data_IF_997108178545
#
_entry.id   IF_997108178545
#
_cell.length_a   1.000
_cell.length_b   1.000
_cell.length_c   1.000
_cell.angle_alpha   90.00
_cell.angle_beta   90.00
_cell.angle_gamma   90.00
#
_symmetry.space_group_name_H-M   'P 1'
#
loop_
_entity.id
_entity.type
_entity.pdbx_description
1 polymer ?
#
# COMPACT_ATOMS: atom_id res chain seq x y z
N UNK A 1 0.49 16.05 2.27
CA UNK A 1 1.39 16.27 0.71
C UNK A 1 2.60 16.38 0.92
N UNK A 2 3.20 15.70 -0.29
CA UNK A 2 4.83 16.10 -0.76
C UNK A 2 5.07 16.35 -2.58
N UNK A 3 6.35 15.82 -3.42
CA UNK A 3 6.26 15.76 -4.69
C UNK A 3 6.01 14.48 -4.53
N UNK A 4 6.61 13.31 -3.86
CA UNK A 4 6.10 11.90 -3.79
C UNK A 4 4.66 11.55 -3.71
N UNK A 5 3.67 12.55 -2.91
CA UNK A 5 2.37 12.34 -2.55
C UNK A 5 1.97 12.87 -4.04
N UNK A 6 2.64 13.83 -4.85
CA UNK A 6 1.87 14.20 -6.04
C UNK A 6 2.14 13.71 -7.58
N UNK A 7 3.33 12.76 -7.21
CA UNK A 7 3.54 12.04 -7.84
C UNK A 7 3.11 10.96 -8.02
N UNK A 8 2.41 10.10 -6.84
CA UNK A 8 1.40 9.09 -6.50
C UNK A 8 -0.16 9.54 -7.00
N UNK A 9 -0.35 10.85 -6.96
CA UNK A 9 -2.02 11.23 -7.68
C UNK A 9 -1.59 11.18 -8.88
N UNK A 10 -0.45 11.36 -9.70
CA UNK A 10 -0.47 11.97 -11.29
C UNK A 10 -0.12 9.99 -11.78
N UNK A 11 -0.01 9.05 -11.18
CA UNK A 11 -0.11 7.65 -11.46
C UNK A 11 -1.08 7.32 -11.03
N UNK A 12 -2.15 7.47 -9.97
CA UNK A 12 -3.15 6.67 -9.93
C UNK A 12 -4.52 7.45 -11.07
N UNK A 13 -4.04 8.60 -11.42
CA UNK A 13 -5.19 9.66 -12.48
C UNK A 13 -5.22 8.75 -13.79
N UNK A 14 -3.42 8.87 -13.91
CA UNK A 14 -3.24 8.15 -15.03
C UNK A 14 -4.00 6.85 -15.50
N UNK A 15 -3.96 5.74 -14.43
CA UNK A 15 -4.03 4.41 -14.09
C UNK A 15 -5.54 4.73 -14.62
N UNK A 16 -6.60 5.68 -14.08
CA UNK A 16 -7.78 5.78 -13.92
C UNK A 16 -8.51 6.12 -15.40
N UNK A 17 -7.12 7.30 -16.21
CA UNK A 17 -7.78 7.51 -17.16
C UNK A 17 -7.61 6.92 -18.62
N UNK A 18 -6.86 5.89 -18.63
CA UNK A 18 -6.71 4.93 -19.06
C UNK A 18 -7.44 3.71 -18.89
N UNK A 19 -8.11 3.19 -17.79
CA UNK A 19 -9.51 2.35 -17.45
C UNK A 19 -10.64 2.94 -18.09
N UNK A 20 -10.84 4.50 -17.79
CA UNK A 20 -12.13 5.08 -18.24
C UNK A 20 -12.50 4.99 -19.77
N UNK A 21 -11.10 4.72 -20.44
CA UNK A 21 -11.17 4.86 -21.98
C UNK A 21 -11.39 3.45 -22.32
N UNK A 22 -10.87 2.52 -22.02
CA UNK A 22 -11.20 0.78 -22.30
C UNK A 22 -12.01 0.30 -21.47
N UNK A 23 -12.80 0.79 -20.38
CA UNK A 23 -13.71 0.08 -19.33
C UNK A 23 -15.12 0.70 -19.19
N UNK A 24 -15.00 2.52 -19.36
CA UNK A 24 -15.83 3.37 -19.17
C UNK A 24 -16.11 3.22 -17.16
N UNK A 25 -14.96 2.61 -16.48
CA UNK A 25 -15.14 2.81 -15.55
C UNK A 25 -13.67 3.09 -14.87
N UNK A 26 -13.59 4.04 -13.50
CA UNK A 26 -12.48 4.38 -12.38
C UNK A 26 -12.14 3.25 -11.77
N UNK A 27 -10.84 2.77 -12.06
CA UNK A 27 -10.68 1.24 -11.06
C UNK A 27 -9.80 1.75 -9.30
N UNK A 28 -9.26 2.81 -9.56
CA UNK A 28 -8.78 3.13 -8.03
C UNK A 28 -9.23 4.52 -7.87
N UNK A 29 -9.03 4.67 -6.33
CA UNK A 29 -9.15 6.11 -5.72
C UNK A 29 -8.49 6.23 -4.77
N UNK A 30 -7.60 7.84 -4.26
CA UNK A 30 -6.55 8.19 -3.26
C UNK A 30 -7.42 8.95 -2.81
N UNK A 31 -6.86 9.10 -1.26
CA UNK A 31 -7.07 9.87 0.01
C UNK A 31 -5.29 9.94 0.51
N UNK A 32 -5.36 10.94 1.12
CA UNK A 32 -4.73 11.56 2.06
C UNK A 32 -5.15 12.25 3.85
N UNK A 33 -4.54 12.16 4.88
CA UNK A 33 -4.85 12.66 6.05
C UNK A 33 -4.40 13.69 6.30
N UNK A 34 -3.31 13.94 7.19
CA UNK A 34 -2.60 15.40 7.73
C UNK A 34 -1.16 14.58 7.78
N UNK A 35 -1.23 14.18 6.28
CA UNK A 35 0.30 13.49 5.96
C UNK A 35 0.81 13.35 4.60
N UNK A 36 2.04 12.88 4.22
CA UNK A 36 2.01 12.43 2.78
C UNK A 36 2.09 10.85 2.70
N UNK A 37 1.72 10.22 3.33
CA UNK A 37 1.08 9.06 3.40
C UNK A 37 -0.08 9.00 2.10
N UNK A 38 -0.13 7.82 1.27
CA UNK A 38 -1.43 7.90 0.08
C UNK A 38 -1.80 7.25 0.58
N UNK A 39 -3.05 6.67 1.17
CA UNK A 39 -4.18 5.57 1.13
C UNK A 39 -4.62 5.29 -0.39
N UNK A 40 -4.74 4.13 -0.90
CA UNK A 40 -5.43 3.92 -2.23
C UNK A 40 -6.11 2.41 -1.80
N UNK A 41 -7.88 2.80 -2.55
CA UNK A 41 -8.77 2.29 -2.25
C UNK A 41 -8.93 1.74 -3.85
N UNK A 42 -9.23 0.25 -3.94
CA UNK A 42 -9.44 -0.34 -5.46
C UNK A 42 -9.77 -1.92 -5.05
N UNK A 43 -11.26 -1.90 -6.15
CA UNK A 43 -11.35 -3.84 -6.10
C UNK A 43 -10.42 -4.66 -6.34
N UNK A 44 -10.75 -5.59 -5.74
CA UNK A 44 -9.38 -6.91 -5.44
C UNK A 44 -8.88 -6.76 -6.91
N UNK A 45 -9.28 -7.19 -7.64
CA UNK A 45 -8.90 -7.72 -9.16
C UNK A 45 -7.78 -6.69 -9.31
N UNK A 46 -7.99 -5.14 -9.31
CA UNK A 46 -7.35 -4.32 -9.77
C UNK A 46 -6.03 -3.98 -8.96
N UNK A 47 -5.70 -4.21 -7.65
CA UNK A 47 -4.26 -4.59 -6.46
C UNK A 47 -3.23 -5.39 -7.26
N UNK A 48 -3.27 -5.86 -7.83
CA UNK A 48 -2.31 -6.54 -8.70
C UNK A 48 -1.18 -5.70 -9.30
N UNK A 49 -2.65 -5.56 -10.48
CA UNK A 49 -1.58 -4.26 -11.25
C UNK A 49 -1.61 -2.66 -11.00
N UNK A 50 -2.06 -2.32 -9.76
CA UNK A 50 -1.62 -0.81 -9.14
C UNK A 50 -0.29 -0.89 -8.15
N UNK A 51 -0.18 -2.64 -7.51
CA UNK A 51 0.97 -2.76 -6.88
C UNK A 51 2.05 -2.94 -7.90
N UNK A 52 1.99 -3.64 -8.86
CA UNK A 52 3.33 -3.07 -10.25
C UNK A 52 3.08 -1.68 -10.82
N UNK A 53 2.37 -1.05 -10.49
CA UNK A 53 2.67 0.35 -11.03
C UNK A 53 3.24 1.50 -9.96
N UNK A 54 2.67 1.00 -9.05
CA UNK A 54 3.71 1.81 -7.90
C UNK A 54 5.22 1.24 -7.84
N UNK A 55 5.34 -0.21 -7.72
CA UNK A 55 7.01 -0.42 -7.36
C UNK A 55 7.44 -0.23 -8.69
N UNK A 56 6.65 0.33 -9.78
CA UNK A 56 7.28 0.76 -11.76
C UNK A 56 7.87 2.04 -10.94
N UNK A 57 7.05 2.91 -10.66
CA UNK A 57 7.65 4.91 -10.11
C UNK A 57 8.27 4.86 -8.83
N UNK A 58 8.00 3.53 -8.09
CA UNK A 58 8.80 3.92 -6.65
C UNK A 58 9.59 2.63 -6.41
N UNK A 59 10.80 2.00 -6.36
CA UNK A 59 11.25 1.19 -6.54
C UNK A 59 11.08 1.20 -4.66
N UNK A 60 11.00 -0.01 -4.19
CA UNK A 60 11.14 -0.24 -2.34
C UNK A 60 12.12 -1.19 -2.07
N UNK A 61 12.33 -0.21 -0.97
CA UNK A 61 14.09 -1.33 -0.18
C UNK A 61 13.82 -2.28 0.23
N UNK A 62 12.47 -2.17 0.99
CA UNK A 62 12.27 -3.60 1.49
C UNK A 62 10.98 -4.85 0.64
N UNK A 63 11.07 -5.53 0.83
CA UNK A 63 10.27 -6.69 0.73
C UNK A 63 8.62 -6.49 0.62
N UNK A 64 8.20 -6.21 -0.29
CA UNK A 64 6.26 -6.66 -0.48
C UNK A 64 6.18 -7.81 0.47
N UNK A 65 5.34 -7.09 1.69
CA UNK A 65 4.47 -7.88 2.27
C UNK A 65 3.41 -8.46 1.79
N UNK A 66 3.47 -9.39 1.10
CA UNK A 66 2.03 -9.87 -0.01
C UNK A 66 1.21 -10.54 1.23
N UNK A 67 0.28 -9.95 1.74
CA UNK A 67 -0.51 -10.86 3.17
C UNK A 67 -1.78 -11.57 2.29
N UNK A 68 -1.59 -11.26 0.99
CA UNK A 68 -3.04 -11.87 0.49
C UNK A 68 -2.44 -12.70 -0.78
N UNK A 69 -1.55 -13.21 -0.85
CA UNK A 69 -1.11 -13.89 -1.61
C UNK A 69 -1.00 -13.49 -3.45
N UNK A 70 -1.21 -11.97 -4.03
CA UNK A 70 -1.49 -11.79 -4.80
C UNK A 70 0.06 -12.29 -5.93
N UNK A 71 1.01 -12.42 -5.52
CA UNK A 71 2.47 -12.81 -6.39
C UNK A 71 2.54 -14.44 -5.68
N UNK A 72 1.82 -14.60 -5.25
CA UNK A 72 2.44 -16.23 -4.60
C UNK A 72 3.54 -16.64 -4.26
N UNK A 73 3.89 -14.92 -3.12
CA UNK A 73 5.01 -15.38 -2.47
C UNK A 73 6.15 -14.60 -3.55
N UNK A 74 6.30 -14.37 -4.47
CA UNK A 74 7.43 -13.55 -5.72
C UNK A 74 6.94 -12.05 -4.95
N UNK A 75 8.29 -11.60 -5.17
CA UNK A 75 8.56 -10.20 -5.23
C UNK A 75 7.56 -9.51 -6.07
N UNK A 76 6.97 -8.46 -6.03
CA UNK A 76 6.33 -7.81 -7.03
C UNK A 76 7.65 -7.15 -8.38
N UNK A 77 7.24 -7.28 -9.26
CA UNK A 77 8.42 -6.96 -10.30
C UNK A 77 7.73 -5.55 -11.08
N UNK A 78 7.47 -4.39 -11.23
CA UNK A 78 7.42 -2.95 -11.51
C UNK A 78 6.96 -3.51 -12.97
N UNK A 79 5.80 -2.68 -13.43
CA UNK A 79 5.31 -2.98 -14.72
C UNK A 79 4.16 -1.50 -14.96
N UNK A 80 3.80 -1.39 -16.07
CA UNK A 80 2.38 -0.59 -16.46
C UNK A 80 1.57 -1.26 -17.52
N UNK A 81 0.72 -0.95 -17.25
CA UNK A 81 -0.40 -1.17 -18.27
C UNK A 81 -0.06 -0.69 -19.97
N UNK A 82 -0.54 -1.49 -20.39
CA UNK A 82 -0.32 -1.08 -21.92
C UNK A 82 -1.28 0.48 -22.49
N UNK A 83 -0.51 1.03 -22.86
CA UNK A 83 -1.20 2.71 -23.19
C UNK A 83 -1.08 3.24 -22.49
N UNK A 84 -0.13 3.33 -20.77
CA UNK A 84 -0.21 4.38 -20.35
C UNK A 84 0.95 5.23 -20.42
N UNK A 85 0.65 6.48 -20.56
CA UNK A 85 1.51 7.60 -20.27
C UNK A 85 2.86 7.59 -19.23
N UNK A 86 3.32 6.94 -19.23
CA UNK A 86 5.10 6.81 -18.56
C UNK A 86 5.50 8.46 -18.28
N UNK A 87 4.73 9.48 -18.94
CA UNK A 87 5.66 11.31 -18.47
C UNK A 87 4.66 11.80 -17.41
N UNK A 88 3.84 10.94 -16.61
CA UNK A 88 3.01 11.63 -15.51
C UNK A 88 3.90 11.72 -14.54
N UNK A 89 4.74 10.97 -14.01
CA UNK A 89 5.73 10.37 -13.05
C UNK A 89 7.15 10.06 -13.38
N UNK A 90 8.44 10.89 -13.08
CA UNK A 90 9.70 10.24 -13.13
C UNK A 90 9.52 8.60 -12.26
N UNK A 91 10.53 8.02 -12.91
CA UNK A 91 10.64 6.92 -11.83
C UNK A 91 11.57 7.46 -10.09
N UNK A 92 11.22 7.24 -9.31
CA UNK A 92 12.03 7.60 -8.15
C UNK A 92 13.24 7.18 -7.55
N UNK A 93 13.90 7.56 -6.72
CA UNK A 93 14.57 6.85 -6.25
C UNK A 93 14.25 5.71 -4.85
N UNK A 94 15.07 4.86 -4.71
CA UNK A 94 14.83 3.54 -3.66
C UNK A 94 14.67 4.17 -2.49
N UNK A 95 13.62 3.91 -2.16
CA UNK A 95 13.03 4.69 -1.17
C UNK A 95 12.07 5.86 -0.38
N UNK A 96 11.71 5.84 -1.81
CA UNK A 96 10.98 7.33 -1.65
C UNK A 96 9.43 6.85 -1.04
N UNK A 97 8.78 5.79 -1.79
CA UNK A 97 8.12 5.38 -0.89
C UNK A 97 8.60 4.02 0.19
N UNK A 98 8.47 4.16 1.59
CA UNK A 98 8.98 3.33 2.35
C UNK A 98 8.50 1.96 2.40
N UNK A 99 7.23 1.72 2.24
CA UNK A 99 6.52 0.29 2.48
C UNK A 99 5.15 0.32 1.56
N UNK A 100 4.59 -0.75 1.07
CA UNK A 100 3.35 -0.65 0.99
C UNK A 100 2.77 -1.72 2.17
N UNK A 101 1.06 -1.29 1.99
CA UNK A 101 0.60 -1.95 3.68
C UNK A 101 -0.70 -2.41 2.60
N UNK A 102 -0.89 -3.54 1.76
CA UNK A 102 -1.64 -4.41 2.03
C UNK A 102 -3.00 -4.87 2.65
N UNK A 103 -3.95 -4.12 2.80
CA UNK A 103 -5.22 -4.86 3.48
C UNK A 103 -6.42 -4.54 3.16
N UNK A 104 -7.65 -5.13 3.99
CA UNK A 104 -9.08 -4.71 3.06
C UNK A 104 -10.32 -4.24 4.61
N UNK A 105 -11.44 -4.36 4.23
CA UNK A 105 -12.23 -3.93 4.80
C UNK A 105 -12.58 -5.13 5.72
N UNK A 106 -12.61 -5.18 7.01
CA UNK A 106 -12.47 -6.17 8.14
C UNK A 106 -13.68 -5.24 8.93
N UNK A 107 -14.29 -6.31 10.28
CA UNK A 107 -15.22 -5.89 10.68
C UNK A 107 -14.77 -4.94 12.17
N UNK A 108 -14.92 -4.57 13.23
CA UNK A 108 -14.73 -3.80 14.28
C UNK A 108 -14.22 -4.39 15.07
N UNK A 109 -14.20 -3.66 16.39
CA UNK A 109 -13.20 -3.88 17.86
C UNK A 109 -13.71 -5.04 18.49
N UNK A 110 -12.83 -6.21 18.84
CA UNK A 110 -12.75 -7.70 19.36
C UNK A 110 -12.65 -7.46 20.37
N UNK A 111 -12.87 -8.17 21.24
CA UNK A 111 -12.71 -8.46 22.57
C UNK A 111 -11.52 -9.74 22.89
N UNK A 112 -9.81 -9.72 23.33
CA UNK A 112 -8.92 -10.33 23.34
C UNK A 112 -9.12 -11.54 24.91
N UNK A 113 -9.01 -12.33 24.96
CA UNK A 113 -8.72 -13.24 25.94
C UNK A 113 -7.45 -12.23 26.99
N UNK A 114 -7.49 -12.63 28.52
CA UNK A 114 -7.02 -12.11 29.39
C UNK A 114 -5.31 -12.71 29.02
N UNK A 115 -5.46 -13.96 28.32
CA UNK A 115 -3.55 -14.31 27.85
C UNK A 115 -2.84 -13.65 26.56
N UNK A 116 -3.86 -12.99 26.04
CA UNK A 116 -3.58 -11.29 25.42
C UNK A 116 -3.12 -10.14 26.20
N UNK A 117 -3.30 -10.08 27.38
CA UNK A 117 -3.78 -8.69 27.92
C UNK A 117 -2.13 -8.09 28.04
N UNK A 118 -2.01 -7.19 27.55
CA UNK A 118 -0.69 -5.97 27.63
C UNK A 118 -0.41 -5.70 29.40
N UNK A 119 -1.23 -6.04 30.11
CA UNK A 119 -0.63 -5.47 31.44
C UNK A 119 -0.60 -6.57 32.08
N UNK A 120 0.46 -6.85 33.23
CA UNK A 120 0.78 -8.34 33.81
C UNK A 120 -0.73 -7.42 35.40
N UNK A 121 0.03 -8.89 36.37
CA UNK A 121 -0.83 -8.51 37.53
C UNK A 121 -0.35 -7.56 38.11
N UNK A 122 0.69 -6.54 38.41
CA UNK A 122 1.11 -5.75 38.80
C UNK A 122 0.44 -4.33 37.90
N UNK A 123 0.20 -4.63 37.31
CA UNK A 123 -0.87 -3.47 36.38
C UNK A 123 0.33 -2.30 35.60
N UNK A 124 1.53 -3.04 35.60
CA UNK A 124 2.74 -2.62 34.54
C UNK A 124 2.60 -3.04 33.09
N UNK A 125 3.00 -2.72 32.23
CA UNK A 125 3.51 -3.09 30.56
C UNK A 125 4.40 -4.87 31.01
N UNK A 126 3.69 -5.18 30.43
CA UNK A 126 4.15 -7.21 30.30
C UNK A 126 5.31 -7.00 29.25
N UNK A 127 5.86 -7.98 28.89
CA UNK A 127 6.73 -7.98 28.16
C UNK A 127 6.81 -8.43 26.96
N UNK A 128 5.33 -8.89 26.74
CA UNK A 128 4.39 -8.81 25.38
C UNK A 128 4.25 -6.83 25.23
N UNK A 129 4.05 -6.14 25.93
CA UNK A 129 4.17 -4.98 25.20
C UNK A 129 5.14 -4.23 24.80
N UNK A 130 6.48 -4.68 25.14
CA UNK A 130 7.75 -4.38 24.20
C UNK A 130 7.82 -5.28 23.33
N UNK A 131 7.10 -5.09 22.09
CA UNK A 131 7.21 -5.86 20.88
C UNK A 131 8.84 -6.48 20.62
N UNK A 132 8.97 -7.25 20.12
CA UNK A 132 10.75 -7.43 19.63
C UNK A 132 10.99 -6.89 18.32
N UNK A 133 10.76 -5.06 18.17
CA UNK A 133 11.33 -5.02 17.15
C UNK A 133 12.65 -5.65 16.90
N UNK A 134 12.94 -6.60 16.14
CA UNK A 134 14.09 -7.07 15.73
C UNK A 134 13.89 -6.10 14.52
N UNK A 135 15.16 -5.05 14.72
CA UNK A 135 16.02 -4.03 13.99
C UNK A 135 17.36 -5.13 13.78
#
# INVERSE_FOLDING_TARGET
MNDVSRAIVAVVEEYNRLALETTGHLKAAYTYDAGPNAVIYAPKENLEEIIRLIVHFFPQEKAFKDNFSLFGGAEPTGAVPKGFNEAVSRVWETGSVKGLIHTKVDDGPRTHPDSEALLGSDGLPSEKCFGRWDL
#
